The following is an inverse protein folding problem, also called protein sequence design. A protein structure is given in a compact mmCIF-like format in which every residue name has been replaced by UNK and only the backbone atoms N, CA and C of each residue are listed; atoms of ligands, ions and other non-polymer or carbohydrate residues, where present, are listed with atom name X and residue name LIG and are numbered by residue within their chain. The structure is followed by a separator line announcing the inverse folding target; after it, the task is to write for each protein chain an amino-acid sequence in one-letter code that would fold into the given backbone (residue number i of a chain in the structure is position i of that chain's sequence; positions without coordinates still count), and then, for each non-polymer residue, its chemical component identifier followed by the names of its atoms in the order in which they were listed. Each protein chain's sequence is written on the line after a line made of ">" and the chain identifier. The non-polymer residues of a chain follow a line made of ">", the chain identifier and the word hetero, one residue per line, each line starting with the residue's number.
data_IF_431202785924
#
_entry.id   IF_431202785924
#
_cell.length_a   1.000
_cell.length_b   1.000
_cell.length_c   1.000
_cell.angle_alpha   90.00
_cell.angle_beta   90.00
_cell.angle_gamma   90.00
#
_symmetry.space_group_name_H-M   'P 1'
#
loop_
_entity.id
_entity.type
_entity.pdbx_description
1 polymer ?
#
# COMPACT_ATOMS: atom_id res chain seq x y z
N UNK A 1 -15.46 0.95 -8.29
CA UNK A 1 -14.34 0.46 -8.34
C UNK A 1 -13.31 0.75 -7.09
N UNK A 2 -12.87 -0.38 -6.24
CA UNK A 2 -12.49 -0.73 -5.19
C UNK A 2 -11.25 0.03 -4.80
N UNK A 3 -10.89 1.14 -4.05
CA UNK A 3 -9.65 1.31 -3.63
C UNK A 3 -8.68 1.02 -2.78
N UNK A 4 -7.83 0.59 -3.15
CA UNK A 4 -6.26 -0.06 -2.41
C UNK A 4 -5.77 0.60 -1.86
N UNK A 5 -5.51 0.83 -0.76
CA UNK A 5 -3.59 1.29 -0.23
C UNK A 5 -2.61 0.79 0.68
N UNK A 6 -1.53 0.33 0.39
CA UNK A 6 -0.41 -0.75 0.27
C UNK A 6 0.49 0.41 1.05
N UNK A 7 0.38 -0.13 2.40
CA UNK A 7 1.46 0.67 3.60
C UNK A 7 2.74 -0.77 3.09
N UNK A 8 3.96 -0.20 2.44
CA UNK A 8 5.14 -0.58 2.19
C UNK A 8 5.19 -1.62 1.11
N UNK A 9 4.29 -0.78 0.22
CA UNK A 9 4.32 -0.83 -1.50
C UNK A 9 5.53 -1.57 -1.91
N UNK A 10 6.68 -1.49 -1.70
CA UNK A 10 8.04 -2.03 -1.87
C UNK A 10 8.56 -3.21 -1.66
N UNK A 11 7.71 -3.37 -0.41
CA UNK A 11 8.19 -5.00 -0.23
C UNK A 11 8.36 -6.38 -1.62
N UNK A 12 9.49 -7.01 -1.14
CA UNK A 12 8.99 -8.37 -2.46
C UNK A 12 8.19 -8.53 -3.03
N UNK A 13 7.15 -8.83 -1.78
CA UNK A 13 5.88 -9.45 -1.59
C UNK A 13 4.69 -8.97 -2.49
N UNK A 14 4.75 -7.73 -1.36
CA UNK A 14 3.70 -6.62 -1.56
C UNK A 14 3.43 -5.99 -3.58
N UNK A 15 4.53 -5.43 -4.11
CA UNK A 15 4.31 -5.26 -5.30
C UNK A 15 3.42 -5.63 -6.37
N UNK A 16 4.39 -7.33 -6.50
CA UNK A 16 3.73 -8.43 -7.35
C UNK A 16 2.09 -8.19 -6.74
N UNK A 17 1.52 -7.93 -5.26
CA UNK A 17 0.15 -7.62 -5.40
C UNK A 17 -0.63 -7.41 -5.70
N UNK A 18 0.39 -5.48 -5.13
CA UNK A 18 -0.17 -4.36 -5.73
C UNK A 18 -0.33 -4.42 -7.44
N UNK A 19 0.45 -5.04 -7.98
CA UNK A 19 0.23 -4.91 -9.34
C UNK A 19 -0.95 -6.37 -9.84
N UNK A 20 -0.89 -7.36 -9.14
CA UNK A 20 -2.02 -7.93 -9.71
C UNK A 20 -3.26 -7.28 -9.26
N UNK A 21 -3.54 -6.77 -8.01
CA UNK A 21 -4.81 -5.84 -7.67
C UNK A 21 -5.32 -4.61 -9.22
N UNK A 22 -3.75 -4.34 -9.57
CA UNK A 22 -4.00 -3.05 -10.04
C UNK A 22 -4.38 -3.81 -11.84
N UNK A 23 -4.04 -5.00 -12.52
CA UNK A 23 -4.95 -5.61 -13.32
C UNK A 23 -6.00 -6.44 -12.99
N UNK A 24 -6.41 -6.89 -12.11
CA UNK A 24 -8.25 -6.71 -11.61
C UNK A 24 -9.27 -5.60 -11.94
N UNK A 25 -8.79 -4.58 -11.87
CA UNK A 25 -9.41 -3.40 -12.24
C UNK A 25 -9.74 -2.76 -10.75
N UNK A 26 -8.68 -2.66 -9.54
CA UNK A 26 -8.92 -1.97 -8.55
C UNK A 26 -7.88 -0.72 -8.83
N UNK A 27 -8.54 0.43 -8.15
CA UNK A 27 -7.67 1.36 -7.73
C UNK A 27 -6.54 1.19 -6.72
N UNK A 28 -5.35 1.29 -7.22
CA UNK A 28 -4.31 1.15 -6.17
C UNK A 28 -3.48 2.10 -5.56
N UNK A 29 -3.00 2.70 -4.61
CA UNK A 29 -2.06 2.82 -4.11
C UNK A 29 -1.26 2.55 -3.50
N UNK A 30 0.06 3.49 -2.65
CA UNK A 30 0.62 2.68 -1.84
C UNK A 30 1.95 3.86 -1.43
N UNK A 31 2.55 3.98 -0.27
CA UNK A 31 3.32 3.96 0.37
C UNK A 31 4.78 3.11 0.68
N UNK A 32 6.01 3.89 1.16
CA UNK A 32 7.07 2.91 0.98
C UNK A 32 7.47 3.92 1.47
N UNK A 33 8.57 3.93 2.70
CA UNK A 33 9.90 4.84 3.20
C UNK A 33 11.25 4.91 2.27
N UNK A 34 11.19 3.52 1.75
CA UNK A 34 12.31 2.94 0.70
C UNK A 34 12.26 2.03 -0.21
N UNK A 35 12.39 2.38 -1.40
CA UNK A 35 12.68 1.27 -2.71
C UNK A 35 13.34 1.02 -3.22
N UNK A 36 13.39 -0.44 -3.28
CA UNK A 36 14.58 -1.25 -3.71
C UNK A 36 14.38 -1.81 -5.03
N UNK A 37 15.64 -1.70 -5.86
CA UNK A 37 15.38 -2.70 -7.14
C UNK A 37 15.63 -4.65 -6.56
N UNK A 38 14.74 -4.93 -7.33
CA UNK A 38 14.08 -5.01 -8.75
C UNK A 38 12.27 -4.36 -8.09
N UNK A 39 11.56 -4.04 -7.17
CA UNK A 39 10.68 -3.61 -6.73
C UNK A 39 10.30 -2.19 -7.72
N UNK A 40 11.18 -1.18 -7.60
CA UNK A 40 11.05 0.24 -7.85
C UNK A 40 10.70 0.20 -9.62
N UNK A 41 11.64 -0.58 -10.66
CA UNK A 41 11.07 -0.67 -11.98
C UNK A 41 9.69 -1.46 -11.89
N UNK A 42 9.54 -2.28 -11.29
CA UNK A 42 8.30 -3.36 -11.28
C UNK A 42 7.18 -2.19 -11.28
N UNK A 43 7.37 -1.45 -10.41
CA UNK A 43 5.96 -0.74 -9.81
C UNK A 43 5.92 0.34 -10.48
N UNK A 44 6.91 1.04 -11.42
CA UNK A 44 7.20 2.18 -11.91
C UNK A 44 6.42 1.74 -13.80
N UNK A 45 6.92 0.23 -14.07
CA UNK A 45 6.21 -0.07 -15.12
C UNK A 45 4.68 -0.71 -15.08
N UNK A 46 4.49 -0.98 -13.87
CA UNK A 46 3.11 -0.72 -13.62
C UNK A 46 2.12 0.78 -12.83
N UNK A 47 2.85 1.69 -13.42
CA UNK A 47 1.86 3.00 -12.76
C UNK A 47 1.71 2.96 -11.68
N UNK A 48 2.67 2.54 -10.44
CA UNK A 48 2.00 2.38 -9.25
C UNK A 48 3.52 2.89 -8.05
N UNK A 49 4.18 3.60 -9.14
CA UNK A 49 5.41 3.70 -8.39
C UNK A 49 4.57 5.35 -7.44
N UNK A 50 5.32 5.28 -6.07
CA UNK A 50 4.86 6.58 -5.72
C UNK A 50 5.98 7.45 -6.12
N UNK A 51 4.88 8.77 -6.17
CA UNK A 51 5.85 10.11 -6.40
C UNK A 51 7.12 10.68 -5.24
N UNK A 52 6.40 10.30 -3.98
CA UNK A 52 7.13 10.78 -2.96
C UNK A 52 7.43 9.45 -1.94
N UNK A 53 8.39 9.71 -1.77
CA UNK A 53 8.92 8.40 -0.71
C UNK A 53 8.31 8.66 0.72
N UNK A 54 8.15 8.12 1.69
CA UNK A 54 7.54 8.50 3.01
C UNK A 54 6.34 8.08 3.67
N UNK A 55 5.61 8.56 4.58
CA UNK A 55 4.38 8.05 5.08
C UNK A 55 3.55 9.24 5.33
N UNK A 56 2.31 9.06 4.52
CA UNK A 56 1.55 10.32 4.38
C UNK A 56 0.34 9.92 5.23
N UNK A 57 0.04 9.91 6.35
CA UNK A 57 -1.03 10.29 6.55
C UNK A 57 -2.58 10.86 5.62
N UNK A 58 -2.49 11.52 5.45
CA UNK A 58 -3.24 12.39 4.55
C UNK A 58 -3.47 11.74 3.22
N UNK A 59 -2.98 10.48 2.62
CA UNK A 59 -3.63 10.25 1.71
C UNK A 59 -4.53 8.89 2.34
N UNK A 60 -4.43 8.88 3.47
CA UNK A 60 -5.84 7.54 3.77
C UNK A 60 -6.50 8.60 3.76
N UNK A 61 -7.39 8.36 2.78
CA UNK A 61 -9.12 8.79 2.52
C UNK A 61 -9.98 7.86 2.73
N UNK A 62 -11.40 8.94 3.57
CA UNK A 62 -12.52 7.74 3.55
C UNK A 62 -13.14 7.21 2.70
N UNK A 63 -12.57 7.22 1.06
CA UNK A 63 -12.96 6.83 0.07
C UNK A 63 -12.41 5.69 -0.22
N UNK A 64 -11.27 5.11 0.48
CA UNK A 64 -10.32 3.94 0.73
C UNK A 64 -11.07 2.50 1.17
N UNK A 65 -11.11 1.31 0.77
CA UNK A 65 -12.24 0.42 0.94
C UNK A 65 -11.25 -0.53 2.06
N UNK A 66 -10.09 -0.47 1.56
CA UNK A 66 -9.19 -1.20 2.28
C UNK A 66 -7.79 -0.73 2.38
N UNK A 67 -6.86 -1.35 3.15
CA UNK A 67 -5.38 -0.93 3.56
C UNK A 67 -5.01 -2.40 4.16
N UNK A 68 -3.73 -2.42 3.36
CA UNK A 68 -2.98 -3.69 2.96
C UNK A 68 -1.72 -3.10 3.57
N UNK A 69 -1.35 -4.15 5.21
CA UNK A 69 -0.44 -3.95 5.41
C UNK A 69 0.71 -4.66 5.66
N UNK A 70 1.68 -4.51 5.24
CA UNK A 70 3.00 -5.73 5.25
C UNK A 70 3.41 -5.49 6.40
N UNK A 71 3.96 -6.89 6.29
CA UNK A 71 4.76 -7.90 7.78
C UNK A 71 5.49 -6.98 8.43
N UNK A 72 6.30 -6.26 7.88
CA UNK A 72 7.37 -4.90 8.77
C UNK A 72 6.57 -3.53 8.34
N UNK A 73 5.68 -3.24 8.36
CA UNK A 73 4.86 -2.00 8.34
C UNK A 73 4.82 -2.13 10.33
N UNK A 74 5.88 -0.29 10.73
CA UNK A 74 5.71 -0.29 11.55
C UNK A 74 4.35 -0.07 12.20
N UNK A 75 4.57 -0.48 13.89
CA UNK A 75 2.52 -0.07 14.64
C UNK A 75 2.99 1.70 14.52
N UNK A 76 3.45 2.22 14.99
CA UNK A 76 4.18 3.38 14.88
C UNK A 76 3.52 4.11 13.50
N UNK A 77 3.07 3.47 12.30
CA UNK A 77 3.15 4.55 11.06
C UNK A 77 1.82 4.73 10.86
N UNK A 78 2.23 6.58 10.71
CA UNK A 78 1.18 7.33 10.50
C UNK A 78 -0.17 7.34 9.87
N UNK A 79 0.04 6.33 8.83
CA UNK A 79 -1.08 5.81 7.81
C UNK A 79 -1.61 4.67 8.59
N UNK A 80 -1.19 4.07 9.54
CA UNK A 80 -1.73 2.79 9.86
C UNK A 80 -2.60 3.53 10.79
N UNK A 81 -2.25 4.37 11.93
CA UNK A 81 -3.16 4.85 13.12
C UNK A 81 -4.09 5.75 12.47
N UNK A 82 -3.72 6.63 11.28
CA UNK A 82 -5.17 7.01 10.70
C UNK A 82 -6.27 6.42 9.82
N UNK A 83 -5.59 5.24 9.64
CA UNK A 83 -6.59 4.15 9.10
C UNK A 83 -7.56 3.55 9.95
N UNK A 84 -6.89 3.32 10.87
CA UNK A 84 -7.24 3.15 12.70
C UNK A 84 -8.59 4.00 13.25
N UNK A 85 -8.24 5.32 13.25
CA UNK A 85 -8.65 6.21 13.40
C UNK A 85 -10.19 6.48 12.57
N UNK A 86 -10.06 5.97 11.78
CA UNK A 86 -10.92 5.75 10.02
C UNK A 86 -11.75 5.04 10.17
N UNK A 87 -11.49 3.68 11.00
CA UNK A 87 -12.24 2.53 10.97
C UNK A 87 -12.57 1.63 9.48
N UNK A 88 -11.19 2.08 8.51
CA UNK A 88 -10.99 1.99 7.37
C UNK A 88 -10.59 0.05 7.46
N UNK A 89 -11.19 -0.48 6.61
CA UNK A 89 -10.68 -2.33 7.14
C UNK A 89 -8.93 -2.14 6.37
N UNK A 90 -8.26 -2.66 8.04
CA UNK A 90 -6.86 -3.05 7.65
C UNK A 90 -6.70 -4.26 7.32
N UNK A 91 -5.94 -4.69 6.18
CA UNK A 91 -5.79 -6.40 6.02
C UNK A 91 -4.09 -6.60 6.12
N UNK A 92 -3.77 -7.40 6.99
CA UNK A 92 -2.75 -7.80 7.03
C UNK A 92 -2.01 -8.41 6.12
N UNK A 93 -0.96 -8.88 5.35
CA UNK A 93 -0.49 -9.35 4.16
C UNK A 93 -0.55 -11.21 4.80
N UNK A 94 -0.23 -11.18 6.01
CA UNK A 94 0.06 -12.44 6.59
C UNK A 94 -1.14 -13.04 6.57
N UNK A 95 -2.65 -12.50 6.39
CA UNK A 95 -3.66 -13.16 6.94
C UNK A 95 -3.86 -13.83 4.98
N UNK A 96 -3.20 -12.73 4.33
CA UNK A 96 -3.56 -12.78 2.81
C UNK A 96 -3.12 -14.57 1.92
N UNK A 97 -2.38 -14.82 3.08
CA UNK A 97 -1.09 -16.07 2.01
C UNK A 97 -1.69 -17.51 2.63
#
# INVERSE_FOLDING_TARGET
>A
MKKVHFIAIGGRAMHSLAIALKKGGYEVTGSDCEIYEPSMTHLMQAGLLPAELGWFPEKITDNLDTVILGMHAAKDNPELLEAQKKEIKIVSYSEFV
#
